data_IF_922930193997
#
_entry.id   IF_922930193997
#
_cell.length_a   1.000
_cell.length_b   1.000
_cell.length_c   1.000
_cell.angle_alpha   90.00
_cell.angle_beta   90.00
_cell.angle_gamma   90.00
#
_symmetry.space_group_name_H-M   'P 1'
#
loop_
_entity.id
_entity.type
_entity.pdbx_description
1 polymer ?
#
# COMPACT_ATOMS: atom_id res chain seq x y z
N UNK A 1 9.45 -7.79 -6.53
CA UNK A 1 9.89 -9.25 -7.07
C UNK A 1 9.37 -10.39 -7.03
N UNK A 2 8.05 -11.00 -7.68
CA UNK A 2 7.38 -11.87 -7.69
C UNK A 2 7.69 -13.45 -8.62
N UNK A 3 7.39 -14.18 -7.93
CA UNK A 3 7.75 -15.30 -9.41
C UNK A 3 5.69 -16.32 -9.47
N UNK A 4 5.42 -15.87 -10.94
CA UNK A 4 4.25 -16.28 -10.98
C UNK A 4 4.16 -17.77 -11.99
N UNK A 5 3.52 -18.67 -11.82
CA UNK A 5 3.47 -19.79 -12.62
C UNK A 5 2.01 -20.07 -13.22
N UNK A 6 1.87 -20.48 -14.27
CA UNK A 6 0.93 -20.39 -15.09
C UNK A 6 0.65 -21.94 -15.02
N UNK A 7 -0.69 -22.03 -15.63
CA UNK A 7 -1.47 -23.05 -15.83
C UNK A 7 -0.46 -24.61 -16.35
N UNK A 8 0.24 -24.09 -16.77
CA UNK A 8 0.91 -25.45 -18.01
C UNK A 8 2.73 -25.44 -17.35
N UNK A 9 2.90 -24.68 -15.94
CA UNK A 9 3.96 -24.96 -15.01
C UNK A 9 5.17 -24.12 -15.63
N UNK A 10 5.21 -23.57 -16.73
CA UNK A 10 5.84 -22.17 -17.11
C UNK A 10 5.61 -20.92 -16.26
N UNK A 11 6.98 -20.87 -15.66
CA UNK A 11 7.71 -19.49 -14.44
C UNK A 11 7.90 -18.60 -15.16
N UNK A 12 7.81 -17.01 -14.80
CA UNK A 12 7.80 -15.82 -15.06
C UNK A 12 8.35 -15.17 -13.81
N UNK A 13 8.90 -14.24 -13.82
CA UNK A 13 9.34 -13.46 -12.79
C UNK A 13 8.78 -12.06 -13.17
N UNK A 14 8.28 -11.87 -12.15
CA UNK A 14 7.65 -10.05 -12.62
C UNK A 14 7.71 -9.46 -11.51
N UNK A 15 8.25 -8.14 -12.22
CA UNK A 15 8.27 -6.39 -11.88
C UNK A 15 7.35 -5.73 -11.27
N UNK A 16 7.34 -4.88 -10.64
CA UNK A 16 5.64 -4.13 -10.33
C UNK A 16 6.24 -2.45 -10.20
N UNK A 17 5.84 -1.86 -10.90
CA UNK A 17 6.10 -0.57 -11.11
C UNK A 17 4.80 0.57 -11.14
N UNK A 18 4.81 1.74 -10.71
CA UNK A 18 3.78 2.82 -11.23
C UNK A 18 3.55 2.48 -12.63
N UNK A 19 2.26 2.65 -12.99
CA UNK A 19 1.99 2.86 -14.61
C UNK A 19 2.69 3.98 -15.37
N UNK A 20 3.36 3.70 -16.46
CA UNK A 20 3.79 5.30 -16.94
C UNK A 20 3.43 5.52 -18.67
N UNK A 21 3.34 6.70 -19.17
CA UNK A 21 2.50 7.24 -20.21
C UNK A 21 3.13 6.15 -21.39
N UNK A 22 4.66 5.60 -21.64
CA UNK A 22 4.97 4.57 -22.45
C UNK A 22 4.41 3.18 -22.48
N UNK A 23 3.60 3.01 -21.06
CA UNK A 23 3.15 1.54 -21.45
C UNK A 23 1.63 1.22 -22.00
N UNK A 24 0.86 3.31 -22.80
CA UNK A 24 -0.09 2.92 -23.11
C UNK A 24 -0.19 2.30 -24.68
N UNK A 25 0.63 2.32 -25.50
CA UNK A 25 1.03 0.83 -26.44
C UNK A 25 0.21 -0.45 -26.20
N UNK A 26 0.96 -0.86 -24.87
CA UNK A 26 1.11 -2.32 -24.86
C UNK A 26 0.06 -2.54 -24.23
N UNK A 27 -0.88 -1.54 -22.95
CA UNK A 27 -2.03 -1.88 -22.59
C UNK A 27 -3.39 -2.01 -23.63
N UNK A 28 -3.42 -0.84 -24.62
CA UNK A 28 -3.68 -1.39 -25.79
C UNK A 28 -4.03 -2.61 -25.89
N UNK A 29 -2.92 -2.61 -26.26
CA UNK A 29 -2.83 -4.66 -27.34
C UNK A 29 -3.31 -5.70 -26.36
N UNK A 30 -3.28 -5.16 -25.04
CA UNK A 30 -4.19 -6.50 -24.22
C UNK A 30 -5.35 -6.43 -23.89
N UNK A 31 -6.09 -5.31 -24.44
CA UNK A 31 -7.52 -4.80 -24.33
C UNK A 31 -8.19 -5.91 -25.30
N UNK A 32 -9.28 -6.69 -24.54
CA UNK A 32 -9.90 -7.66 -25.37
C UNK A 32 -11.69 -7.57 -25.42
N UNK A 33 -12.23 -8.32 -26.46
CA UNK A 33 -13.83 -7.91 -26.18
C UNK A 33 -14.41 -8.16 -24.69
N UNK A 34 -13.96 -9.10 -23.96
CA UNK A 34 -13.86 -9.22 -22.83
C UNK A 34 -14.05 -7.99 -21.65
N UNK A 35 -12.94 -7.01 -22.24
CA UNK A 35 -12.39 -6.10 -21.45
C UNK A 35 -13.42 -5.26 -21.22
N UNK A 36 -13.70 -4.68 -22.58
CA UNK A 36 -14.54 -4.13 -23.05
C UNK A 36 -15.94 -4.17 -22.54
N UNK A 37 -16.39 -5.19 -22.41
CA UNK A 37 -17.58 -5.63 -21.54
C UNK A 37 -17.66 -5.87 -20.43
N UNK A 38 -16.68 -5.30 -19.92
CA UNK A 38 -16.85 -4.95 -18.32
C UNK A 38 -16.60 -3.79 -17.71
N UNK A 39 -15.72 -3.33 -18.74
CA UNK A 39 -15.11 -1.66 -18.13
C UNK A 39 -15.39 -0.87 -19.24
N UNK A 40 -16.22 -0.94 -20.20
CA UNK A 40 -16.65 -0.02 -21.37
C UNK A 40 -15.79 0.48 -22.15
N UNK A 41 -16.06 1.36 -23.29
CA UNK A 41 -14.91 1.32 -24.08
C UNK A 41 -14.39 2.90 -23.14
N UNK A 42 -12.95 2.44 -23.41
CA UNK A 42 -11.72 3.96 -22.20
C UNK A 42 -11.39 4.31 -23.48
N UNK A 43 -11.17 5.42 -23.18
CA UNK A 43 -9.75 6.53 -23.48
C UNK A 43 -8.84 6.57 -22.22
N UNK A 44 -7.55 5.36 -22.33
CA UNK A 44 -6.40 4.67 -21.24
C UNK A 44 -5.55 6.60 -21.33
N UNK A 45 -5.55 7.25 -22.15
CA UNK A 45 -4.91 8.07 -22.06
C UNK A 45 -5.47 9.66 -20.73
N UNK A 46 -6.44 9.48 -21.14
CA UNK A 46 -7.45 10.39 -20.36
C UNK A 46 -7.73 9.71 -18.95
N UNK A 47 -7.69 8.05 -19.05
CA UNK A 47 -8.02 7.24 -17.74
C UNK A 47 -7.07 7.18 -16.44
N UNK A 48 -5.63 6.86 -17.28
CA UNK A 48 -3.75 7.15 -16.78
C UNK A 48 -3.82 8.24 -16.29
N UNK A 49 -4.14 9.74 -16.75
CA UNK A 49 -4.11 11.32 -16.30
C UNK A 49 -4.68 11.48 -15.12
N UNK A 50 -5.96 10.80 -14.89
CA UNK A 50 -7.00 10.61 -13.79
C UNK A 50 -7.11 9.84 -12.70
N UNK A 51 -5.74 8.72 -12.68
CA UNK A 51 -5.81 7.55 -11.95
C UNK A 51 -5.55 8.24 -10.81
N UNK A 52 -5.90 7.64 -9.54
CA UNK A 52 -5.26 7.96 -7.97
C UNK A 52 -4.08 6.83 -7.67
N UNK A 53 -4.06 5.46 -8.84
CA UNK A 53 -3.21 4.42 -8.23
C UNK A 53 -3.46 3.72 -9.94
N UNK A 54 -2.35 3.78 -10.37
CA UNK A 54 -2.00 2.93 -11.88
C UNK A 54 -0.89 1.60 -11.50
N UNK A 55 -1.19 0.23 -11.51
CA UNK A 55 0.24 -0.30 -10.99
C UNK A 55 0.00 -0.99 -12.52
N UNK A 56 1.60 -1.31 -13.17
CA UNK A 56 2.29 -2.30 -14.44
C UNK A 56 3.03 -3.69 -14.05
N UNK A 57 3.10 -4.44 -14.24
CA UNK A 57 3.50 -5.46 -13.49
C UNK A 57 4.28 -5.69 -15.26
N UNK A 58 5.43 -6.52 -15.23
CA UNK A 58 6.57 -6.63 -16.11
C UNK A 58 7.68 -7.95 -16.16
N UNK A 59 8.07 -8.08 -17.24
CA UNK A 59 8.91 -9.02 -16.86
C UNK A 59 10.20 -8.76 -16.65
N UNK A 60 11.19 -9.84 -16.53
CA UNK A 60 13.16 -9.15 -16.89
C UNK A 60 13.76 -8.48 -18.45
N UNK A 61 13.15 -8.90 -19.22
CA UNK A 61 12.53 -8.33 -20.55
C UNK A 61 11.97 -7.02 -21.04
N UNK A 62 11.06 -6.39 -19.88
CA UNK A 62 10.48 -5.55 -19.80
C UNK A 62 8.90 -5.25 -20.13
N UNK A 63 8.55 -6.91 -20.41
CA UNK A 63 7.38 -7.22 -21.67
C UNK A 63 6.22 -7.08 -20.32
N UNK A 64 5.15 -6.28 -20.64
CA UNK A 64 3.97 -6.05 -19.81
C UNK A 64 3.32 -7.14 -19.81
N UNK A 65 2.80 -7.95 -18.53
CA UNK A 65 2.15 -9.08 -18.22
C UNK A 65 0.92 -8.40 -17.87
N UNK A 66 0.38 -7.24 -17.18
CA UNK A 66 -0.55 -6.78 -16.86
C UNK A 66 -0.79 -5.29 -16.20
N UNK A 67 -1.91 -4.62 -16.30
CA UNK A 67 -2.11 -3.68 -15.83
C UNK A 67 -3.34 -3.44 -15.36
N UNK A 68 -3.08 -2.53 -14.07
CA UNK A 68 -4.38 -2.11 -13.50
C UNK A 68 -4.64 -0.68 -13.13
N UNK A 69 -5.91 -0.19 -13.43
CA UNK A 69 -6.22 1.30 -13.21
C UNK A 69 -6.83 1.61 -11.78
N UNK A 70 -6.68 2.70 -11.16
CA UNK A 70 -7.94 2.59 -10.10
C UNK A 70 -7.94 4.06 -9.35
N UNK A 71 -9.26 4.42 -9.34
CA UNK A 71 -10.08 5.85 -9.14
C UNK A 71 -10.38 5.63 -7.76
N UNK A 72 -11.12 7.06 -7.32
CA UNK A 72 -11.67 7.23 -6.20
C UNK A 72 -13.48 7.42 -6.29
N UNK A 73 -14.00 6.77 -7.25
CA UNK A 73 -14.72 6.41 -7.69
C UNK A 73 -15.57 5.46 -8.59
N UNK A 74 -16.69 5.15 -8.66
CA UNK A 74 -17.35 3.95 -9.38
C UNK A 74 -16.94 4.30 -10.83
N UNK A 75 -16.35 2.98 -11.22
CA UNK A 75 -16.23 2.72 -12.61
C UNK A 75 -17.14 2.60 -13.83
N UNK A 76 -18.91 2.52 -13.26
CA UNK A 76 -19.95 2.69 -14.18
C UNK A 76 -20.84 3.84 -13.52
N UNK A 77 -21.80 4.63 -14.41
CA UNK A 77 -22.75 5.23 -13.77
C UNK A 77 -23.49 5.05 -12.93
N UNK A 78 -23.34 4.62 -12.09
CA UNK A 78 -24.14 4.04 -10.55
C UNK A 78 -24.51 4.85 -9.64
N UNK A 79 -23.55 5.61 -9.47
CA UNK A 79 -23.19 7.33 -8.73
C UNK A 79 -22.52 8.48 -8.65
N UNK A 80 -23.25 9.31 -8.50
CA UNK A 80 -22.22 10.36 -8.23
C UNK A 80 -20.63 10.27 -8.06
N UNK A 81 -19.72 10.91 -8.65
CA UNK A 81 -18.48 10.72 -7.92
C UNK A 81 -18.52 11.53 -6.73
N UNK A 82 -19.29 12.34 -6.04
CA UNK A 82 -18.88 13.30 -4.77
C UNK A 82 -20.29 12.66 -4.19
N UNK A 83 -20.99 11.53 -4.33
CA UNK A 83 -21.92 10.99 -3.70
C UNK A 83 -22.04 9.50 -3.79
N UNK A 84 -20.97 8.48 -3.92
CA UNK A 84 -21.49 7.21 -3.66
C UNK A 84 -21.08 6.35 -2.74
N UNK A 85 -20.45 7.17 -1.57
CA UNK A 85 -20.98 6.72 -0.05
C UNK A 85 -21.67 5.91 0.54
N UNK A 86 -23.40 6.93 0.28
CA UNK A 86 -24.56 7.03 0.34
C UNK A 86 -25.03 5.61 0.01
N UNK A 87 -24.82 5.43 -1.25
CA UNK A 87 -25.45 4.14 -2.13
C UNK A 87 -24.70 2.83 -1.49
N UNK A 88 -23.62 3.43 -1.51
CA UNK A 88 -22.46 1.80 -0.95
C UNK A 88 -22.98 1.44 0.44
N UNK A 89 -23.62 2.24 1.49
CA UNK A 89 -23.45 1.87 2.68
C UNK A 89 -25.18 1.39 2.91
N UNK A 90 -25.94 1.94 1.69
CA UNK A 90 -27.40 1.52 1.50
C UNK A 90 -27.39 -0.41 1.09
N UNK A 91 -26.27 -0.48 -0.02
CA UNK A 91 -26.18 -1.45 -0.06
C UNK A 91 -26.08 -2.96 1.15
N UNK A 92 -24.55 -2.43 1.55
CA UNK A 92 -24.41 -3.12 2.46
C UNK A 92 -23.60 -2.30 4.34
N UNK A 93 -24.88 -2.08 5.16
CA UNK A 93 -24.06 -1.07 5.94
C UNK A 93 -22.72 -1.63 6.89
N UNK A 94 -22.65 -2.77 6.43
CA UNK A 94 -21.51 -3.49 7.72
C UNK A 94 -20.23 -3.45 6.58
N UNK A 95 -20.06 -2.79 5.86
CA UNK A 95 -18.92 -2.02 4.89
C UNK A 95 -18.74 -0.68 5.45
N UNK A 96 -17.34 -0.45 5.93
CA UNK A 96 -17.49 0.77 6.78
C UNK A 96 -16.39 1.48 5.37
N UNK A 97 -17.16 1.59 3.82
CA UNK A 97 -16.41 2.21 3.07
C UNK A 97 -16.47 3.74 3.51
N UNK A 98 -15.09 4.88 2.84
CA UNK A 98 -15.06 6.27 3.31
C UNK A 98 -14.19 6.60 1.70
N UNK A 99 -14.12 7.85 1.39
CA UNK A 99 -13.39 8.07 0.57
C UNK A 99 -11.63 8.37 0.20
N UNK A 100 -11.37 7.93 2.16
CA UNK A 100 -10.22 7.43 1.97
C UNK A 100 -9.44 5.96 2.04
N UNK A 101 -10.20 5.37 2.41
CA UNK A 101 -10.15 3.82 2.35
C UNK A 101 -9.91 2.73 1.04
N UNK A 102 -11.27 3.23 0.37
CA UNK A 102 -11.70 3.25 -1.10
C UNK A 102 -11.44 3.56 -1.85
N UNK A 103 -11.17 2.18 -3.05
CA UNK A 103 -11.00 2.57 -4.50
C UNK A 103 -11.40 1.64 -5.55
N UNK A 104 -11.85 1.92 -6.74
CA UNK A 104 -12.53 1.26 -7.81
C UNK A 104 -11.59 0.65 -8.99
N UNK A 105 -11.73 -0.18 -9.33
CA UNK A 105 -11.25 -0.86 -10.43
C UNK A 105 -11.60 -0.06 -11.70
N UNK A 106 -11.18 0.64 -12.37
CA UNK A 106 -11.51 0.82 -13.82
C UNK A 106 -10.88 0.24 -14.97
N UNK A 107 -9.71 -0.24 -14.84
CA UNK A 107 -9.51 -1.59 -15.96
C UNK A 107 -8.52 -2.12 -15.40
N UNK A 108 -8.52 -3.54 -16.01
CA UNK A 108 -7.96 -4.81 -15.65
C UNK A 108 -7.28 -5.23 -16.79
N UNK A 109 -6.16 -5.41 -17.21
CA UNK A 109 -5.70 -6.02 -18.30
C UNK A 109 -4.32 -6.99 -18.01
N UNK A 110 -4.38 -8.31 -18.56
CA UNK A 110 -3.29 -9.01 -18.18
C UNK A 110 -2.84 -10.19 -19.57
N UNK A 111 -1.90 -10.73 -19.84
CA UNK A 111 -1.41 -11.84 -20.31
C UNK A 111 -2.40 -13.35 -19.72
N UNK A 112 -3.33 -13.67 -20.69
CA UNK A 112 -4.46 -14.89 -20.04
C UNK A 112 -3.21 -15.81 -19.35
N UNK A 113 -2.10 -16.42 -19.88
CA UNK A 113 -1.95 -17.63 -19.17
C UNK A 113 -1.18 -16.85 -17.51
N UNK A 114 -0.94 -15.67 -17.51
CA UNK A 114 -0.45 -15.57 -16.06
C UNK A 114 -1.74 -14.74 -15.42
N UNK A 115 -3.06 -14.30 -15.89
CA UNK A 115 -4.06 -13.67 -15.19
C UNK A 115 -4.19 -13.20 -13.96
N UNK A 116 -4.33 -14.71 -13.85
CA UNK A 116 -4.65 -15.09 -12.34
C UNK A 116 -3.31 -14.45 -10.76
N UNK A 117 -2.56 -14.94 -11.43
CA UNK A 117 -1.24 -14.57 -10.85
C UNK A 117 -0.64 -13.14 -10.39
N UNK A 118 -0.80 -12.66 -11.76
CA UNK A 118 -0.80 -11.20 -12.01
C UNK A 118 -1.70 -10.20 -11.45
N UNK A 119 -3.27 -10.22 -11.06
CA UNK A 119 -4.37 -10.28 -10.81
C UNK A 119 -4.21 -9.60 -9.25
N UNK A 120 -3.86 -11.36 -8.79
CA UNK A 120 -3.42 -11.80 -7.61
C UNK A 120 -2.12 -10.47 -7.11
N UNK A 121 -0.73 -10.63 -7.51
CA UNK A 121 0.21 -9.54 -7.48
C UNK A 121 0.17 -7.36 -7.60
N UNK A 122 -1.11 -7.29 -8.31
CA UNK A 122 -1.36 -6.36 -8.35
C UNK A 122 -2.44 -6.23 -6.97
N UNK A 123 -3.10 -6.60 -6.84
CA UNK A 123 -4.01 -6.37 -5.41
C UNK A 123 -3.23 -6.14 -4.21
N UNK A 124 -2.12 -7.37 -3.76
CA UNK A 124 -1.31 -7.12 -3.13
C UNK A 124 -0.56 -5.66 -3.20
N UNK A 125 0.13 -5.31 -3.97
CA UNK A 125 0.56 -4.17 -4.42
C UNK A 125 0.22 -3.15 -4.01
N UNK A 126 -1.37 -2.79 -4.54
CA UNK A 126 -2.15 -1.67 -4.03
C UNK A 126 -2.09 -1.69 -2.73
N UNK A 127 -2.72 -2.67 -2.12
CA UNK A 127 -2.86 -2.79 -0.79
C UNK A 127 -1.63 -2.35 0.33
N UNK A 128 -0.33 -2.87 -0.26
CA UNK A 128 1.17 -2.46 0.00
C UNK A 128 1.03 -0.76 0.00
N UNK A 129 1.00 -0.21 -1.28
CA UNK A 129 1.11 0.78 -1.35
C UNK A 129 0.67 1.94 -0.77
N UNK A 130 -0.78 1.66 -0.34
CA UNK A 130 -1.80 2.80 0.24
C UNK A 130 -1.84 2.03 1.69
N UNK A 131 -1.54 2.49 2.22
CA UNK A 131 -1.74 1.41 3.70
C UNK A 131 -3.83 1.70 4.43
N UNK A 132 -3.83 2.90 4.10
CA UNK A 132 -5.32 3.25 4.41
C UNK A 132 -6.26 2.73 3.61
N UNK A 133 -5.90 2.18 2.74
CA UNK A 133 -6.74 1.31 1.54
C UNK A 133 -7.08 0.04 2.06
N UNK A 134 -8.79 0.29 2.41
CA UNK A 134 -9.36 -1.05 3.32
C UNK A 134 -10.09 -2.55 1.38
N UNK A 135 -10.92 -1.06 1.21
CA UNK A 135 -11.86 -2.00 0.11
C UNK A 135 -11.26 -1.51 -1.64
N UNK A 136 -11.52 -2.73 -2.59
CA UNK A 136 -11.24 -1.73 -3.26
C UNK A 136 -12.55 -2.51 -4.44
N UNK A 137 -13.20 -1.43 -4.96
CA UNK A 137 -14.67 -2.16 -5.31
C UNK A 137 -14.27 -2.53 -7.04
N UNK A 138 -15.40 -3.03 -7.54
CA UNK A 138 -15.69 -3.18 -9.08
C UNK A 138 -16.95 -3.62 -9.24
N UNK A 139 -17.47 -2.78 -10.20
CA UNK A 139 -18.52 -2.44 -10.79
C UNK A 139 -19.12 -2.84 -12.31
N UNK A 140 -19.68 -4.10 -12.34
CA UNK A 140 -20.31 -4.47 -13.76
C UNK A 140 -21.39 -4.84 -14.50
N UNK A 141 -21.77 -4.83 -15.51
CA UNK A 141 -23.13 -5.09 -15.74
C UNK A 141 -23.23 -6.71 -15.46
N UNK A 142 -24.85 -6.59 -14.66
CA UNK A 142 -25.27 -7.49 -14.11
C UNK A 142 -25.16 -8.93 -14.97
N UNK A 143 -25.73 -8.98 -16.29
CA UNK A 143 -25.48 -10.04 -16.44
C UNK A 143 -23.87 -10.65 -17.80
N UNK A 144 -22.94 -9.86 -17.06
CA UNK A 144 -21.81 -10.08 -17.30
C UNK A 144 -21.16 -10.94 -16.18
N UNK A 145 -20.42 -12.26 -16.32
CA UNK A 145 -19.37 -12.88 -15.46
C UNK A 145 -18.01 -12.20 -15.08
N UNK A 146 -17.73 -12.26 -13.91
CA UNK A 146 -15.99 -11.71 -13.52
C UNK A 146 -14.98 -12.12 -14.94
N UNK A 147 -15.44 -13.67 -15.03
CA UNK A 147 -14.26 -14.53 -15.71
C UNK A 147 -13.36 -15.25 -15.14
N UNK A 148 -13.03 -15.89 -15.21
CA UNK A 148 -11.90 -16.56 -14.25
C UNK A 148 -11.17 -15.93 -13.48
N UNK A 149 -10.52 -14.90 -13.27
CA UNK A 149 -9.55 -14.00 -12.98
C UNK A 149 -10.09 -13.20 -11.74
N UNK A 150 -10.97 -12.64 -12.47
CA UNK A 150 -11.15 -11.38 -11.01
C UNK A 150 -12.08 -12.21 -10.30
N UNK A 151 -12.81 -13.21 -10.41
CA UNK A 151 -13.33 -14.02 -9.21
C UNK A 151 -12.82 -14.46 -8.46
N UNK A 152 -10.98 -14.37 -8.71
CA UNK A 152 -10.16 -14.88 -7.43
C UNK A 152 -9.92 -14.20 -6.31
N UNK A 153 -10.66 -13.10 -6.28
CA UNK A 153 -9.99 -11.55 -5.74
C UNK A 153 -10.94 -10.80 -4.83
N UNK A 154 -12.26 -11.12 -5.85
CA UNK A 154 -13.41 -10.22 -5.68
C UNK A 154 -14.89 -11.07 -4.98
N UNK A 155 -15.49 -10.91 -4.02
CA UNK A 155 -16.55 -11.43 -3.76
C UNK A 155 -18.24 -10.35 -4.09
N UNK A 156 -19.00 -10.73 -4.37
CA UNK A 156 -20.32 -10.23 -4.51
C UNK A 156 -21.10 -10.09 -3.44
N UNK A 157 -20.95 -8.45 -3.81
CA UNK A 157 -21.89 -8.01 -2.71
C UNK A 157 -23.13 -7.81 -2.72
N UNK A 158 -24.05 -7.28 -3.83
CA UNK A 158 -24.82 -7.10 -4.81
C UNK A 158 -25.19 -6.61 -5.57
N UNK A 159 -26.55 -5.87 -5.94
CA UNK A 159 -26.76 -5.23 -7.35
C UNK A 159 -27.18 -4.03 -7.24
N UNK A 160 -26.91 -3.14 -7.99
CA UNK A 160 -27.06 -1.74 -8.09
C UNK A 160 -28.04 -1.36 -9.56
N UNK A 161 -29.04 -0.25 -9.74
CA UNK A 161 -29.35 0.05 -10.28
C UNK A 161 -28.73 1.12 -11.60
N UNK A 162 -28.50 1.56 -12.69
CA UNK A 162 -27.69 2.37 -13.26
C UNK A 162 -28.76 3.79 -13.42
N UNK A 163 -27.54 4.90 -12.84
CA UNK A 163 -28.46 6.00 -13.04
C UNK A 163 -28.99 6.47 -14.50
N UNK A 164 -28.02 6.12 -15.83
CA UNK A 164 -28.28 6.24 -16.66
C UNK A 164 -28.91 4.95 -18.16
N UNK A 165 -29.21 3.77 -17.41
CA UNK A 165 -30.03 2.78 -18.12
C UNK A 165 -30.72 1.87 -17.83
N UNK A 166 -31.57 1.61 -18.26
CA UNK A 166 -32.82 0.24 -17.90
C UNK A 166 -31.66 -0.96 -17.45
N UNK A 167 -30.23 -0.96 -16.73
CA UNK A 167 -29.62 -2.38 -16.70
C UNK A 167 -29.16 -2.46 -15.42
N UNK A 168 -29.34 -3.11 -14.63
CA UNK A 168 -28.49 -3.85 -13.17
C UNK A 168 -27.34 -3.67 -12.90
N UNK A 169 -26.00 -3.09 -12.14
CA UNK A 169 -24.87 -3.32 -12.08
C UNK A 169 -24.99 -4.41 -10.87
N UNK A 170 -24.05 -5.46 -11.32
CA UNK A 170 -23.41 -6.26 -10.34
C UNK A 170 -22.20 -5.58 -9.28
N UNK A 171 -22.12 -5.31 -7.97
CA UNK A 171 -20.95 -4.60 -7.03
C UNK A 171 -20.10 -6.14 -6.75
N UNK A 172 -19.26 -5.84 -6.66
CA UNK A 172 -17.75 -7.40 -6.35
C UNK A 172 -17.01 -6.02 -5.21
N UNK A 173 -16.78 -6.67 -4.09
CA UNK A 173 -16.00 -5.84 -3.37
C UNK A 173 -14.42 -6.89 -3.20
N UNK A 174 -13.03 -6.34 -3.11
CA UNK A 174 -12.03 -6.98 -2.58
C UNK A 174 -11.57 -6.33 -1.41
N UNK A 175 -11.93 -7.13 -0.14
CA UNK A 175 -11.08 -7.17 0.95
C UNK A 175 -9.73 -7.07 1.16
N UNK A 176 -8.56 -5.95 2.13
CA UNK A 176 -7.24 -6.18 2.19
C UNK A 176 -6.73 -6.96 2.86
N UNK A 177 -8.12 -7.40 3.70
CA UNK A 177 -7.42 -8.55 5.13
C UNK A 177 -7.32 -10.13 4.14
N UNK A 178 -8.29 -10.25 3.01
CA UNK A 178 -8.04 -11.45 2.45
C UNK A 178 -6.54 -11.64 1.52
N UNK A 179 -5.79 -10.15 1.16
CA UNK A 179 -4.71 -10.68 0.26
C UNK A 179 -3.68 -9.75 0.83
N UNK A 180 -3.30 -9.19 2.24
CA UNK A 180 -2.67 -8.40 2.74
C UNK A 180 -3.22 -8.81 4.47
N UNK A 181 -2.62 -9.75 5.10
CA UNK A 181 -3.02 -10.16 6.49
C UNK A 181 -2.18 -9.04 7.60
N UNK A 182 -3.73 -8.76 8.31
CA UNK A 182 -3.37 -7.97 9.31
C UNK A 182 -2.63 -8.23 10.77
N UNK A 183 -1.97 -7.64 10.61
CA UNK A 183 -0.62 -7.87 11.62
C UNK A 183 -1.19 -7.24 12.86
N UNK A 184 -0.96 -8.71 14.10
CA UNK A 184 -1.71 -8.34 15.42
C UNK A 184 -0.13 -8.00 16.17
N UNK A 185 -0.83 -6.35 16.61
CA UNK A 185 0.21 -6.71 18.02
C UNK A 185 0.19 -6.58 19.41
N UNK A 186 1.09 -7.61 20.07
CA UNK A 186 1.04 -8.11 21.72
C UNK A 186 2.69 -7.89 22.13
N UNK A 187 2.70 -7.82 23.41
CA UNK A 187 3.45 -8.07 24.09
C UNK A 187 4.43 -9.55 23.90
N UNK A 188 5.38 -9.27 23.68
CA UNK A 188 6.49 -10.49 23.08
C UNK A 188 6.34 -11.52 24.64
N UNK A 189 6.72 -12.69 24.48
CA UNK A 189 6.61 -13.81 25.04
C UNK A 189 8.21 -14.71 24.63
N UNK A 190 9.03 -15.28 25.99
CA UNK A 190 9.91 -16.22 25.79
C UNK A 190 10.15 -16.61 24.34
N UNK A 191 8.48 -17.61 24.36
CA UNK A 191 8.75 -18.59 23.29
C UNK A 191 8.62 -17.89 21.50
N UNK A 192 8.09 -16.38 21.97
CA UNK A 192 9.09 -15.72 20.36
C UNK A 192 10.01 -15.98 19.83
N UNK A 193 11.26 -16.01 20.55
CA UNK A 193 12.42 -16.06 20.45
C UNK A 193 12.78 -17.03 19.24
N UNK A 194 12.50 -18.29 19.04
CA UNK A 194 12.35 -19.04 17.97
C UNK A 194 11.61 -18.84 16.59
N UNK A 195 10.66 -17.95 16.74
CA UNK A 195 10.34 -16.98 15.23
C UNK A 195 11.32 -16.12 15.20
N UNK A 196 11.36 -15.32 16.25
CA UNK A 196 12.49 -13.88 16.01
C UNK A 196 13.63 -14.27 15.59
N UNK A 197 14.20 -15.35 15.91
CA UNK A 197 15.96 -15.50 15.73
C UNK A 197 16.37 -15.47 13.88
N UNK A 198 15.16 -16.28 12.96
CA UNK A 198 15.64 -16.17 11.53
C UNK A 198 15.73 -14.73 11.08
N UNK A 199 14.67 -13.76 11.54
CA UNK A 199 14.66 -12.55 11.05
C UNK A 199 16.17 -11.72 11.44
N UNK A 200 16.44 -11.36 12.79
CA UNK A 200 17.56 -11.27 13.42
C UNK A 200 18.60 -11.67 12.49
N UNK A 201 19.13 -12.82 12.59
CA UNK A 201 20.33 -13.34 11.95
C UNK A 201 20.61 -13.11 10.24
N UNK A 202 19.23 -12.73 9.67
CA UNK A 202 19.39 -12.71 8.26
C UNK A 202 19.90 -10.83 8.07
N UNK A 203 19.56 -10.13 9.20
CA UNK A 203 19.32 -8.62 9.10
C UNK A 203 20.36 -8.20 9.77
N UNK A 204 21.68 -8.63 10.65
CA UNK A 204 22.85 -8.72 10.79
C UNK A 204 23.72 -9.52 12.04
N UNK A 205 24.99 -9.89 11.43
CA UNK A 205 25.79 -10.94 12.08
C UNK A 205 26.63 -9.88 13.54
N UNK A 206 26.41 -8.59 13.71
CA UNK A 206 26.40 -7.50 14.66
C UNK A 206 25.89 -7.93 16.11
N UNK A 207 24.61 -7.59 15.93
CA UNK A 207 23.64 -8.19 16.95
C UNK A 207 24.07 -9.41 17.75
N UNK A 208 24.45 -10.79 17.07
CA UNK A 208 24.57 -11.66 17.90
C UNK A 208 26.23 -11.66 18.75
N UNK A 209 26.75 -11.15 17.81
CA UNK A 209 27.97 -10.92 18.48
C UNK A 209 28.31 -9.90 19.46
N UNK A 210 27.63 -8.85 19.44
CA UNK A 210 27.65 -7.71 20.42
C UNK A 210 26.90 -8.37 21.77
N UNK A 211 25.74 -8.68 21.86
CA UNK A 211 24.95 -9.27 22.74
C UNK A 211 24.65 -10.35 23.01
N UNK A 212 25.08 -11.91 22.52
CA UNK A 212 25.33 -12.97 22.56
C UNK A 212 24.48 -13.90 21.46
N UNK A 213 24.25 -14.96 21.80
CA UNK A 213 22.95 -16.10 21.18
C UNK A 213 21.67 -15.80 21.65
N UNK A 214 21.68 -15.67 23.22
CA UNK A 214 20.19 -15.27 23.76
C UNK A 214 20.19 -14.29 23.91
N UNK A 215 20.08 -12.92 23.82
CA UNK A 215 20.40 -11.91 23.72
C UNK A 215 18.59 -11.55 23.51
N UNK A 216 17.56 -11.80 22.76
CA UNK A 216 16.60 -11.84 22.51
C UNK A 216 15.54 -12.31 23.35
N UNK A 217 15.84 -13.44 24.44
CA UNK A 217 15.15 -14.10 25.05
C UNK A 217 15.38 -13.02 26.55
N UNK A 218 16.61 -12.58 26.89
CA UNK A 218 16.71 -11.57 27.55
C UNK A 218 16.06 -10.87 27.57
N UNK A 219 16.26 -10.02 26.56
CA UNK A 219 15.89 -8.74 25.94
C UNK A 219 14.24 -8.66 26.29
N UNK A 220 13.32 -10.14 25.74
CA UNK A 220 12.38 -10.51 26.62
C UNK A 220 11.58 -10.41 27.72
N UNK A 221 12.59 -10.94 28.85
CA UNK A 221 12.70 -11.17 30.08
C UNK A 221 12.80 -9.99 30.97
N UNK A 222 13.62 -9.01 30.59
CA UNK A 222 14.45 -8.07 31.30
C UNK A 222 12.93 -6.91 31.36
N UNK A 223 11.83 -6.92 30.55
CA UNK A 223 10.74 -6.04 30.50
C UNK A 223 10.00 -6.06 32.23
N UNK A 224 9.93 -4.26 32.02
CA UNK A 224 9.36 -4.22 32.98
C UNK A 224 8.44 -2.59 32.79
N UNK A 225 8.44 -1.84 34.21
CA UNK A 225 7.88 -0.57 33.69
C UNK A 225 8.62 0.57 32.88
N UNK A 226 9.47 0.83 32.42
CA UNK A 226 10.46 1.23 31.34
C UNK A 226 10.78 0.69 30.24
N UNK A 227 10.74 -0.81 30.05
CA UNK A 227 11.23 -1.38 28.33
C UNK A 227 9.75 -2.21 28.55
N UNK A 228 9.49 -2.40 27.44
CA UNK A 228 8.99 -2.86 26.79
C UNK A 228 9.07 -3.89 25.47
N UNK A 229 8.65 -4.70 25.03
CA UNK A 229 9.16 -5.42 24.06
C UNK A 229 7.49 -5.92 23.34
N UNK A 230 7.28 -5.73 22.31
CA UNK A 230 6.00 -6.22 21.52
C UNK A 230 6.70 -7.02 20.39
N UNK A 231 5.97 -7.84 19.53
CA UNK A 231 5.84 -8.22 18.50
C UNK A 231 4.74 -8.68 17.86
N UNK A 232 4.81 -8.64 16.35
CA UNK A 232 4.00 -8.43 15.31
C UNK A 232 3.60 -9.91 15.19
N UNK A 233 2.48 -10.54 15.09
CA UNK A 233 2.18 -11.71 14.67
C UNK A 233 1.20 -12.22 13.89
N UNK A 234 1.26 -13.17 13.28
CA UNK A 234 0.21 -13.50 11.75
C UNK A 234 0.42 -15.14 12.16
N UNK A 235 -0.55 -15.35 12.37
CA UNK A 235 -1.58 -16.70 12.40
C UNK A 235 -0.63 -17.28 13.27
N UNK A 236 -0.63 -16.68 14.28
CA UNK A 236 0.41 -17.79 15.71
C UNK A 236 1.82 -17.38 15.79
N UNK A 237 2.24 -16.93 14.45
CA UNK A 237 3.82 -16.90 14.41
C UNK A 237 3.96 -15.26 14.30
N UNK A 238 5.22 -14.95 15.25
CA UNK A 238 6.10 -13.61 15.62
C UNK A 238 6.52 -13.38 14.35
N UNK A 239 6.00 -12.13 13.30
CA UNK A 239 7.01 -12.13 12.38
C UNK A 239 7.85 -10.62 12.53
N UNK A 240 7.92 -9.96 13.57
CA UNK A 240 8.25 -8.65 13.80
C UNK A 240 8.33 -8.18 14.93
N UNK A 241 9.63 -7.59 15.47
CA UNK A 241 9.99 -7.51 16.60
C UNK A 241 10.53 -5.63 16.78
N UNK A 242 9.82 -5.20 18.31
CA UNK A 242 10.33 -3.73 18.37
C UNK A 242 10.85 -4.15 20.53
N UNK A 243 11.47 -3.45 20.85
CA UNK A 243 12.14 -3.08 21.60
C UNK A 243 12.04 -1.80 22.02
N UNK A 244 11.02 -1.04 23.12
CA UNK A 244 10.77 0.48 23.52
C UNK A 244 11.37 0.89 24.64
N UNK A 245 11.86 1.52 24.96
CA UNK A 245 12.00 2.24 26.11
C UNK A 245 11.56 3.89 26.54
N UNK A 246 11.11 3.73 27.71
CA UNK A 246 10.88 5.28 28.24
C UNK A 246 11.79 6.48 28.32
N UNK A 247 13.09 5.77 28.51
CA UNK A 247 14.22 6.61 28.87
C UNK A 247 14.86 7.15 27.24
N UNK A 248 14.24 8.06 26.87
CA UNK A 248 14.86 8.73 25.35
C UNK A 248 15.91 9.85 25.35
N UNK A 249 16.93 9.32 24.72
CA UNK A 249 18.09 10.34 24.47
C UNK A 249 17.68 11.49 24.05
N UNK A 250 17.66 12.55 24.39
CA UNK A 250 16.69 13.77 23.80
C UNK A 250 17.75 14.46 23.12
N UNK A 251 19.25 14.60 23.79
CA UNK A 251 20.18 15.52 23.54
C UNK A 251 20.68 14.99 21.69
N UNK A 252 20.65 13.23 21.62
CA UNK A 252 21.06 12.80 20.38
C UNK A 252 20.24 12.85 19.27
N UNK A 253 18.78 13.02 19.70
CA UNK A 253 17.71 13.56 18.53
C UNK A 253 18.02 14.81 18.39
N UNK A 254 18.11 16.15 18.88
CA UNK A 254 18.33 17.09 18.39
C UNK A 254 19.60 17.31 17.88
N UNK A 255 20.74 16.49 18.54
CA UNK A 255 21.98 16.72 17.02
C UNK A 255 21.64 16.12 15.90
N UNK A 256 20.96 14.82 15.76
CA UNK A 256 20.91 14.18 14.47
C UNK A 256 19.38 14.61 13.63
N UNK A 257 18.70 14.91 13.86
CA UNK A 257 17.20 15.67 13.67
C UNK A 257 17.13 17.07 13.45
N UNK A 258 16.34 17.81 12.54
CA UNK A 258 15.12 18.63 12.74
C UNK A 258 14.06 18.56 13.34
N UNK A 259 13.95 19.20 14.69
CA UNK A 259 13.18 19.00 15.71
C UNK A 259 12.40 20.06 15.25
N UNK A 260 12.78 21.00 14.61
CA UNK A 260 12.06 22.41 15.23
C UNK A 260 10.44 22.66 15.32
N UNK A 261 9.60 21.66 14.41
CA UNK A 261 8.42 21.78 13.48
C UNK A 261 7.75 20.67 14.86
N UNK A 262 8.59 20.22 15.69
CA UNK A 262 7.98 19.01 16.72
C UNK A 262 8.12 19.51 18.15
N UNK A 263 8.70 20.57 18.19
CA UNK A 263 9.10 21.74 19.38
C UNK A 263 10.60 20.98 20.11
N UNK A 264 11.20 20.45 19.37
CA UNK A 264 12.33 19.44 20.16
C UNK A 264 11.54 18.27 20.53
N UNK A 265 10.45 17.90 20.31
CA UNK A 265 10.04 16.83 21.49
C UNK A 265 9.47 17.00 22.47
N UNK A 266 10.01 18.68 23.12
CA UNK A 266 9.23 19.27 24.35
C UNK A 266 7.98 19.52 24.29
N UNK A 267 7.32 19.01 25.56
CA UNK A 267 6.10 20.56 25.56
C UNK A 267 6.22 21.94 25.86
N UNK A 268 5.64 22.81 25.02
CA UNK A 268 5.93 24.19 24.98
C UNK A 268 5.97 24.96 26.38
N UNK A 269 7.09 25.05 26.45
CA UNK A 269 7.32 26.39 28.01
C UNK A 269 6.76 27.96 27.56
N UNK A 270 6.10 28.38 28.66
CA UNK A 270 5.29 29.39 27.72
C UNK A 270 6.77 30.79 27.97
N UNK A 271 7.68 29.96 28.32
CA UNK A 271 8.52 31.27 28.01
C UNK A 271 9.66 30.64 27.03
N UNK A 272 9.65 30.16 26.28
CA UNK A 272 10.13 29.52 24.95
C UNK A 272 10.07 30.49 23.94
N UNK A 273 11.59 31.08 23.29
CA UNK A 273 11.69 32.25 22.03
C UNK A 273 10.88 31.75 21.12
N UNK A 274 9.54 31.74 20.26
CA UNK A 274 9.21 31.01 19.05
C UNK A 274 9.91 31.88 18.08
N UNK A 275 10.54 32.74 18.21
CA UNK A 275 11.22 33.57 17.18
C UNK A 275 12.14 33.00 16.70
N UNK A 276 12.36 32.83 15.30
CA UNK A 276 13.39 32.14 14.94
C UNK A 276 14.58 33.22 14.96
N UNK A 277 15.81 32.44 15.19
CA UNK A 277 17.25 33.50 15.20
C UNK A 277 16.95 34.36 13.91
N UNK A 278 17.06 35.81 14.09
CA UNK A 278 17.39 36.76 12.58
C UNK A 278 19.15 36.33 12.10
N UNK A 279 18.98 35.63 11.16
CA UNK A 279 20.39 35.56 10.34
C UNK A 279 21.29 37.04 10.23
N UNK A 280 22.27 36.54 10.87
CA UNK A 280 23.02 37.81 11.07
C UNK A 280 23.59 38.04 9.73
N UNK A 281 23.01 39.52 9.51
CA UNK A 281 23.33 40.06 8.22
C UNK A 281 24.64 39.96 8.19
N UNK A 282 25.29 39.40 7.02
CA UNK A 282 26.81 39.75 6.84
C UNK A 282 27.07 40.88 6.14
N UNK A 283 27.47 41.85 7.41
CA UNK A 283 27.96 42.94 6.73
C UNK A 283 29.16 42.98 6.03
N UNK A 284 28.71 43.58 4.60
CA UNK A 284 29.74 43.48 3.45
C UNK A 284 31.06 44.26 3.91
N UNK A 285 31.82 43.65 3.76
CA UNK A 285 33.23 43.91 3.91
C UNK A 285 33.50 44.75 2.79
N UNK A 286 33.45 46.07 2.76
CA UNK A 286 33.62 46.83 1.17
C UNK A 286 35.39 46.70 1.35
N UNK A 287 35.79 45.58 0.85
CA UNK A 287 37.43 45.80 0.20
C UNK A 287 37.59 45.63 -0.97
N UNK A 288 38.25 47.13 -1.25
CA UNK A 288 38.96 46.98 -2.70
C UNK A 288 40.14 46.57 -2.63
N UNK A 289 40.50 45.71 -4.19
CA UNK A 289 42.39 46.08 -4.43
C UNK A 289 42.58 44.88 -4.88
N UNK A 290 42.65 44.15 -6.06
CA UNK A 290 43.84 44.13 -6.91
C UNK A 290 44.44 42.35 -6.99
N UNK A 291 44.56 42.20 -8.20
CA UNK A 291 45.39 41.25 -9.33
C UNK A 291 45.92 40.37 -8.69
N UNK A 292 45.66 39.13 -8.44
CA UNK A 292 46.07 38.50 -9.87
C UNK A 292 45.62 36.62 -9.82
#
# INVERSE_FOLDING_TARGET
MSILTSPRGKVEVVYCRRTESQDIYCIQNLIRKFTQKLFGRLNIIYLLEKANLAITLYNDKEEIMAQATFLDYPNWNVAKQDDWVSLFRELDSDIPCTPLNTLFMHLFVAVDEYSVGCCKEIIRTVFKAVPELHFIFLIVPSYMSLGSTLITVFDQVGNIPSLTYDEDFAVYICHRHSHYPQLHIRKARVEDHDDLMPIFMHQDTILKATYGEYFLAELIEAQDKDNHAVVCEVEGVAVGFMSVCSRVNMQLLHECFDLVLFHGFCVPHPDDVLELPQELSVQGSQGSGDCF
#
